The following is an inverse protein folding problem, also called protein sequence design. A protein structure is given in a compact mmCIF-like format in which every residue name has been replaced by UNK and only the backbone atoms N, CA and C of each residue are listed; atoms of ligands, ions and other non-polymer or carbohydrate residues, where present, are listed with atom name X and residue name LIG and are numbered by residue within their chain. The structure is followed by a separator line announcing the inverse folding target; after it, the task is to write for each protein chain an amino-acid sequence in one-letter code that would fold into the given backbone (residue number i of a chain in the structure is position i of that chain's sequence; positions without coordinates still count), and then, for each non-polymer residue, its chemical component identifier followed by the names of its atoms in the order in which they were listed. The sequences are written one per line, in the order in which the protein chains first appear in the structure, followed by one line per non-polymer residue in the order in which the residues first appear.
data_IF_301261491162
#
_entry.id   IF_301261491162
#
_cell.length_a   1.000
_cell.length_b   1.000
_cell.length_c   1.000
_cell.angle_alpha   90.00
_cell.angle_beta   90.00
_cell.angle_gamma   90.00
#
_symmetry.space_group_name_H-M   'P 1'
#
loop_
_entity.id
_entity.type
_entity.pdbx_description
1 polymer ?
#
# COMPACT_ATOMS: atom_id res chain seq x y z
N UNK A 1 14.16 11.65 -1.05
CA UNK A 1 13.30 10.82 -0.20
C UNK A 1 13.39 10.26 0.49
N UNK A 2 12.95 9.28 1.78
CA UNK A 2 13.03 7.92 2.27
C UNK A 2 11.91 7.26 2.72
N UNK A 3 12.30 5.98 2.55
CA UNK A 3 10.83 5.18 3.26
C UNK A 3 11.44 3.80 3.78
N UNK A 4 9.90 3.34 4.11
CA UNK A 4 10.39 2.19 4.50
C UNK A 4 10.18 0.41 3.72
N UNK A 5 11.12 0.01 3.48
CA UNK A 5 10.73 -1.18 2.95
C UNK A 5 10.92 -2.24 3.72
N UNK A 6 9.98 -3.53 3.48
CA UNK A 6 9.96 -4.76 4.44
C UNK A 6 11.20 -5.25 3.81
N UNK A 7 12.12 -5.99 4.72
CA UNK A 7 13.07 -6.77 4.32
C UNK A 7 12.42 -8.51 4.89
N UNK A 8 12.53 -9.21 4.13
CA UNK A 8 12.10 -10.64 3.87
C UNK A 8 12.92 -11.52 5.31
N UNK A 9 14.38 -11.29 4.55
CA UNK A 9 15.47 -11.57 5.51
C UNK A 9 15.34 -11.23 7.26
N UNK A 10 15.43 -10.02 7.07
CA UNK A 10 15.47 -9.72 8.66
C UNK A 10 14.69 -9.25 9.43
N UNK A 11 13.15 -9.49 8.79
CA UNK A 11 11.68 -9.93 8.72
C UNK A 11 11.13 -8.47 9.39
N UNK A 12 11.76 -7.48 9.03
CA UNK A 12 11.40 -5.84 9.66
C UNK A 12 11.96 -5.43 8.34
N UNK A 13 11.17 -3.49 8.95
CA UNK A 13 10.96 -2.36 8.10
C UNK A 13 12.01 -2.28 8.10
N UNK A 14 12.96 -1.37 6.95
CA UNK A 14 14.50 -0.94 6.53
C UNK A 14 13.93 0.08 5.71
N UNK A 15 14.70 1.70 6.10
CA UNK A 15 14.41 2.68 5.34
C UNK A 15 16.00 2.56 4.55
N UNK A 16 14.70 2.87 3.59
CA UNK A 16 15.47 3.16 2.01
C UNK A 16 15.14 4.27 1.13
N UNK A 17 16.07 4.76 -0.22
CA UNK A 17 15.40 6.45 -0.90
C UNK A 17 14.55 5.72 -2.04
N UNK A 18 13.81 6.34 -2.33
CA UNK A 18 13.07 6.25 -3.24
C UNK A 18 13.24 5.75 -4.57
N UNK A 19 14.90 6.04 -4.88
CA UNK A 19 15.25 5.83 -6.28
C UNK A 19 15.52 4.20 -6.07
N UNK A 20 15.45 3.83 -4.99
CA UNK A 20 15.98 2.32 -5.07
C UNK A 20 15.06 1.70 -4.68
N UNK A 21 13.37 2.00 -4.90
CA UNK A 21 12.13 1.11 -4.86
C UNK A 21 12.41 0.69 -6.24
N UNK A 22 11.43 -0.69 -6.19
CA UNK A 22 11.51 -1.54 -7.41
C UNK A 22 10.05 -1.96 -7.11
N UNK A 23 9.79 -2.49 -8.21
CA UNK A 23 8.13 -3.14 -8.75
C UNK A 23 8.10 -4.62 -7.91
N UNK A 24 7.20 -5.04 -6.37
CA UNK A 24 7.08 -6.09 -5.57
C UNK A 24 7.93 -5.31 -4.25
N UNK A 25 8.46 -4.35 -3.87
CA UNK A 25 8.63 -3.95 -2.60
C UNK A 25 7.51 -3.77 -1.94
N UNK A 26 7.26 -4.38 -0.61
CA UNK A 26 6.33 -4.00 0.46
C UNK A 26 7.01 -2.29 1.12
N UNK A 27 5.82 -2.07 0.84
CA UNK A 27 6.22 -0.36 1.34
C UNK A 27 5.46 -0.23 2.97
N UNK A 28 6.07 0.25 3.62
CA UNK A 28 5.21 0.95 4.78
C UNK A 28 4.93 2.51 5.19
N UNK A 29 4.09 2.81 4.34
CA UNK A 29 3.81 4.55 4.42
C UNK A 29 2.80 4.95 5.58
N UNK A 30 3.75 5.54 6.64
CA UNK A 30 2.73 6.18 7.59
C UNK A 30 2.29 7.21 7.47
N UNK A 31 1.24 8.01 8.36
CA UNK A 31 0.42 8.90 8.76
C UNK A 31 1.10 10.43 8.35
N UNK A 32 0.31 11.15 7.17
CA UNK A 32 0.64 12.23 6.89
C UNK A 32 2.07 12.20 5.62
N UNK A 33 2.59 10.74 5.24
CA UNK A 33 4.22 10.93 4.68
C UNK A 33 3.26 11.25 3.01
N UNK A 34 4.07 10.88 2.36
CA UNK A 34 4.56 10.78 0.81
C UNK A 34 4.06 9.82 0.19
N UNK A 35 3.22 9.32 -0.80
CA UNK A 35 3.36 8.06 -1.05
C UNK A 35 4.52 8.00 -2.65
N UNK A 36 5.28 7.39 -2.05
CA UNK A 36 7.13 7.12 -2.99
C UNK A 36 6.67 6.70 -4.12
N UNK A 37 5.67 6.06 -4.66
CA UNK A 37 5.59 5.23 -5.99
C UNK A 37 3.97 4.65 -6.22
N UNK A 38 3.32 4.64 -7.10
CA UNK A 38 1.92 4.05 -7.54
C UNK A 38 1.73 2.59 -6.48
N UNK A 39 0.91 2.59 -5.12
CA UNK A 39 0.94 1.37 -4.81
C UNK A 39 -0.22 0.43 -5.00
N UNK A 40 -0.24 -0.95 -4.40
CA UNK A 40 -1.38 -1.59 -4.01
C UNK A 40 -1.40 -1.16 -2.59
N UNK A 41 -2.69 -1.56 -1.89
CA UNK A 41 -3.50 -1.72 -0.58
C UNK A 41 -2.93 -2.99 0.16
N UNK A 42 -2.47 -3.35 0.72
CA UNK A 42 -1.90 -4.74 1.57
C UNK A 42 -2.89 -4.98 2.19
N UNK A 43 -3.08 -3.81 3.82
CA UNK A 43 -3.36 -3.81 4.76
C UNK A 43 -3.64 -2.56 5.05
N UNK A 44 -3.94 -1.48 5.91
CA UNK A 44 -4.74 -0.57 6.81
C UNK A 44 -4.47 -0.71 8.42
N UNK A 45 -3.49 0.47 8.76
CA UNK A 45 -3.74 0.35 10.29
C UNK A 45 -5.31 0.99 10.79
N UNK A 46 -5.97 -0.16 11.61
CA UNK A 46 -7.15 -0.43 12.03
C UNK A 46 -7.65 0.23 12.92
N UNK A 47 -8.52 1.37 13.54
CA UNK A 47 -8.97 1.51 14.57
C UNK A 47 -9.78 0.47 15.75
N UNK A 48 -10.47 0.07 14.28
CA UNK A 48 -11.07 -1.12 15.56
C UNK A 48 -10.80 -2.31 14.95
N UNK A 49 -9.71 -3.26 15.70
CA UNK A 49 -8.93 -4.85 15.30
C UNK A 49 -10.24 -5.82 15.19
N UNK A 50 -11.45 -5.61 16.05
CA UNK A 50 -12.36 -6.56 15.56
C UNK A 50 -13.11 -6.50 14.45
N UNK A 51 -13.21 -5.72 13.91
CA UNK A 51 -14.29 -5.00 12.67
C UNK A 51 -13.24 -4.15 11.75
N UNK A 52 -11.81 -4.91 11.01
CA UNK A 52 -11.15 -4.07 9.88
C UNK A 52 -12.09 -4.10 8.80
N UNK A 53 -11.93 -2.52 8.55
CA UNK A 53 -12.64 -2.13 7.34
C UNK A 53 -11.68 -1.74 5.99
N UNK A 54 -10.53 -2.22 6.52
CA UNK A 54 -9.15 -1.99 5.06
C UNK A 54 -9.10 -0.56 4.21
N UNK A 55 -9.53 0.27 5.20
CA UNK A 55 -9.56 1.55 4.54
C UNK A 55 -8.97 2.48 5.35
N UNK A 56 -7.96 3.71 4.26
CA UNK A 56 -7.31 4.76 4.40
C UNK A 56 -7.92 6.23 3.86
N UNK A 57 -7.42 7.30 4.01
CA UNK A 57 -7.85 8.34 3.26
C UNK A 57 -6.67 8.99 2.89
N UNK A 58 -6.75 9.33 1.35
CA UNK A 58 -5.29 9.68 0.56
C UNK A 58 -5.86 11.21 0.20
N UNK A 59 -5.44 12.10 0.71
CA UNK A 59 -4.96 13.54 0.19
C UNK A 59 -4.17 13.72 -1.63
N UNK A 60 -4.91 13.58 -2.44
CA UNK A 60 -4.78 14.32 -3.81
C UNK A 60 -4.53 15.34 -4.41
N UNK A 61 -4.73 16.65 -3.68
CA UNK A 61 -4.59 17.75 -3.93
C UNK A 61 -3.03 18.11 -4.88
N UNK A 62 -2.14 17.30 -4.43
CA UNK A 62 -1.24 17.69 -5.30
C UNK A 62 -1.07 17.48 -6.89
N UNK A 63 -1.86 16.81 -6.81
CA UNK A 63 -2.50 16.07 -8.17
C UNK A 63 -3.21 16.70 -8.90
N UNK A 64 -4.44 16.97 -8.72
CA UNK A 64 -6.03 17.26 -9.29
C UNK A 64 -6.88 18.55 -8.83
N UNK A 65 -5.84 18.90 -7.82
CA UNK A 65 -6.12 20.12 -6.60
C UNK A 65 -7.11 19.85 -5.78
N UNK A 66 -7.74 18.84 -5.93
CA UNK A 66 -8.70 18.71 -4.32
C UNK A 66 -8.64 18.24 -3.24
N UNK A 67 -9.25 19.21 -2.17
CA UNK A 67 -8.80 19.25 -0.89
C UNK A 67 -9.61 18.59 -0.23
N UNK A 68 -10.64 17.62 -0.98
CA UNK A 68 -10.79 16.53 0.46
C UNK A 68 -10.03 14.85 -0.16
N UNK A 69 -10.17 14.51 0.99
CA UNK A 69 -9.59 13.07 1.21
C UNK A 69 -10.48 12.28 0.27
N UNK A 70 -9.71 11.60 -0.47
CA UNK A 70 -10.32 10.33 -0.70
C UNK A 70 -10.19 8.63 0.12
N UNK A 71 -11.07 8.28 -0.26
CA UNK A 71 -11.37 6.97 0.61
C UNK A 71 -10.90 6.19 -0.41
N UNK A 72 -10.20 4.81 0.56
CA UNK A 72 -9.44 3.85 -0.33
C UNK A 72 -9.42 2.99 0.44
N UNK A 73 -9.85 1.77 -0.01
CA UNK A 73 -9.56 0.14 0.29
C UNK A 73 -8.80 -0.68 0.14
N UNK A 74 -7.76 -1.20 0.61
CA UNK A 74 -7.35 -2.52 0.36
C UNK A 74 -8.32 -3.59 -0.25
N UNK A 75 -7.40 -4.75 -1.23
CA UNK A 75 -8.35 -5.88 -1.59
C UNK A 75 -8.97 -6.34 -0.13
N UNK A 76 -10.26 -6.96 -0.38
CA UNK A 76 -11.62 -7.48 0.38
C UNK A 76 -10.59 -8.54 1.28
N UNK A 77 -9.85 -9.34 0.08
CA UNK A 77 -9.26 -10.59 0.57
C UNK A 77 -8.57 -10.72 1.54
N UNK A 78 -7.49 -9.53 1.81
CA UNK A 78 -6.42 -8.92 3.21
C UNK A 78 -6.91 -8.39 4.10
N UNK A 79 -7.99 -7.94 3.84
CA UNK A 79 -8.82 -6.84 4.86
C UNK A 79 -8.33 -7.74 6.33
N UNK A 80 -7.90 -7.19 7.28
CA UNK A 80 -7.68 -7.91 8.38
C UNK A 80 -6.37 -9.05 8.59
N UNK A 81 -5.79 -9.48 7.49
CA UNK A 81 -4.95 -10.49 7.01
C UNK A 81 -3.59 -10.04 7.42
N UNK A 82 -3.53 -8.68 6.53
CA UNK A 82 -1.89 -7.78 7.75
C UNK A 82 -2.44 -6.50 8.38
N UNK A 83 -2.51 -7.28 9.58
CA UNK A 83 -2.62 -6.13 10.27
C UNK A 83 -1.47 -5.44 11.46
N UNK A 84 -0.69 -6.39 11.53
CA UNK A 84 0.43 -6.03 12.19
C UNK A 84 1.75 -6.25 10.95
N UNK A 85 2.94 -5.74 11.38
CA UNK A 85 4.24 -6.18 10.49
C UNK A 85 4.82 -7.37 10.27
N UNK A 86 4.65 -8.41 11.55
CA UNK A 86 4.95 -9.76 11.33
C UNK A 86 4.05 -10.05 10.30
N UNK A 87 3.20 -9.74 9.88
CA UNK A 87 2.05 -10.75 8.93
C UNK A 87 2.39 -10.32 7.36
N UNK A 88 2.92 -9.52 7.20
CA UNK A 88 3.62 -9.68 6.06
C UNK A 88 4.63 -10.29 5.71
N UNK A 89 5.40 -11.09 6.21
CA UNK A 89 6.09 -12.24 6.28
C UNK A 89 5.37 -13.28 5.87
N UNK A 90 3.72 -13.65 5.68
CA UNK A 90 3.30 -14.58 5.95
C UNK A 90 2.74 -14.57 4.32
N UNK A 91 2.79 -13.11 4.00
CA UNK A 91 1.72 -12.59 2.28
C UNK A 91 3.16 -13.43 1.57
N UNK A 92 2.24 -13.90 0.66
CA UNK A 92 2.48 -14.99 -0.50
C UNK A 92 1.34 -15.09 -1.78
N UNK A 93 1.69 -14.59 -3.03
CA UNK A 93 0.83 -14.28 -3.78
C UNK A 93 1.72 -13.41 -5.08
N UNK A 94 0.58 -13.52 -6.10
CA UNK A 94 0.86 -12.95 -7.26
C UNK A 94 -0.18 -11.90 -8.27
N UNK A 95 0.62 -10.34 -8.18
CA UNK A 95 -0.59 -9.51 -9.09
C UNK A 95 -0.31 -8.90 -10.17
N UNK A 96 -0.96 -8.97 -10.84
CA UNK A 96 -1.10 -9.21 -12.29
C UNK A 96 -2.15 -7.82 -12.65
N UNK A 97 -1.15 -6.78 -13.35
CA UNK A 97 -2.41 -5.60 -13.53
C UNK A 97 -1.73 -5.43 -15.24
N UNK A 98 -2.55 -4.20 -15.60
CA UNK A 98 -2.76 -3.52 -16.79
C UNK A 98 -1.22 -2.10 -17.27
N UNK A 99 -0.48 -2.20 -18.24
CA UNK A 99 0.20 -1.64 -18.66
C UNK A 99 0.26 -0.58 -18.09
N UNK A 100 1.53 0.35 -17.59
CA UNK A 100 1.14 1.58 -16.89
C UNK A 100 1.01 3.18 -18.33
N UNK A 101 -0.23 3.49 -17.83
CA UNK A 101 -0.97 4.27 -18.85
C UNK A 101 -1.39 6.28 -18.10
N UNK A 102 -1.50 6.65 -18.79
CA UNK A 102 -2.03 7.90 -18.31
C UNK A 102 -3.02 8.05 -17.41
N UNK A 103 -4.40 7.18 -17.42
CA UNK A 103 -5.44 7.08 -16.64
C UNK A 103 -5.17 7.01 -15.01
N UNK A 104 -5.00 8.47 -14.88
CA UNK A 104 -5.22 8.19 -13.18
C UNK A 104 -5.73 7.92 -12.24
N UNK A 105 -7.64 8.13 -12.60
CA UNK A 105 -8.60 7.19 -11.97
C UNK A 105 -8.83 5.59 -12.32
N UNK A 106 -8.23 5.48 -12.98
CA UNK A 106 -8.49 3.91 -13.38
C UNK A 106 -7.55 2.88 -13.43
N UNK A 107 -7.20 2.29 -12.84
CA UNK A 107 -6.56 0.52 -12.35
C UNK A 107 -7.22 -0.53 -12.73
N UNK A 108 -6.50 -1.63 -12.95
CA UNK A 108 -6.83 -2.64 -13.64
C UNK A 108 -6.28 -3.63 -12.91
N UNK A 109 -6.06 -4.63 -12.11
CA UNK A 109 -5.64 -5.90 -11.82
C UNK A 109 -6.23 -6.68 -10.53
N UNK A 110 -5.68 -8.07 -10.51
CA UNK A 110 -6.05 -9.16 -9.95
C UNK A 110 -4.94 -9.37 -9.10
N UNK A 111 -5.22 -9.90 -7.50
CA UNK A 111 -4.64 -10.22 -6.68
C UNK A 111 -4.80 -11.74 -6.63
N UNK A 112 -3.78 -12.81 -6.45
CA UNK A 112 -3.88 -14.26 -6.46
C UNK A 112 -2.77 -14.20 -5.07
N UNK A 113 -3.92 -14.87 -4.17
CA UNK A 113 -3.11 -15.33 -3.02
C UNK A 113 -2.88 -16.75 -2.82
#
# INVERSE_FOLDING_TARGET
RRTQVYNFKTQSFEETQWNALQVGDVVKVENREQIPADLCILGCAEPDPEYPAGICYVETKSLDGETNLKIRQCVVDVVGVVSEESDVALLQGEIEMEHPNKLIESFTGVLEL
#
